data_IF_433906310326
#
_entry.id   IF_433906310326
#
_cell.length_a   1.000
_cell.length_b   1.000
_cell.length_c   1.000
_cell.angle_alpha   90.00
_cell.angle_beta   90.00
_cell.angle_gamma   90.00
#
_symmetry.space_group_name_H-M   'P 1'
#
loop_
_entity.id
_entity.type
_entity.pdbx_description
1 polymer ?
#
# COMPACT_ATOMS: atom_id res chain seq x y z
N UNK A 1 9.70 -22.18 11.52
CA UNK A 1 8.93 -21.66 13.18
C UNK A 1 7.78 -22.01 13.38
N UNK A 2 7.73 -22.15 14.55
CA UNK A 2 6.11 -22.61 14.67
C UNK A 2 5.74 -21.10 15.09
N UNK A 3 4.24 -20.69 15.62
CA UNK A 3 3.55 -19.51 15.79
C UNK A 3 4.31 -19.08 17.60
N UNK A 4 4.35 -19.72 18.52
CA UNK A 4 4.73 -20.09 19.92
C UNK A 4 6.56 -19.55 19.64
N UNK A 5 7.42 -20.17 18.59
CA UNK A 5 8.84 -19.58 18.43
C UNK A 5 8.57 -18.11 17.58
N UNK A 6 7.78 -17.62 17.16
CA UNK A 6 7.69 -16.89 16.44
C UNK A 6 7.55 -15.75 17.73
N UNK A 7 6.87 -15.67 18.40
CA UNK A 7 5.93 -14.85 19.56
C UNK A 7 7.02 -14.67 20.50
N UNK A 8 8.01 -15.55 20.52
CA UNK A 8 9.27 -15.82 21.91
C UNK A 8 10.00 -14.64 21.00
N UNK A 9 10.51 -15.45 19.70
CA UNK A 9 12.06 -13.98 18.89
C UNK A 9 11.40 -12.51 19.11
N UNK A 10 9.96 -12.16 18.58
CA UNK A 10 9.40 -10.51 18.39
C UNK A 10 9.12 -10.41 20.11
N UNK A 11 8.83 -11.17 21.01
CA UNK A 11 9.23 -10.46 22.58
C UNK A 11 10.56 -9.73 22.97
N UNK A 12 11.92 -11.50 22.46
CA UNK A 12 12.88 -10.95 23.01
C UNK A 12 13.80 -10.16 22.41
N UNK A 13 12.78 -9.70 20.87
CA UNK A 13 13.54 -8.51 20.30
C UNK A 13 12.99 -7.07 20.32
N UNK A 14 12.18 -6.94 20.73
CA UNK A 14 11.36 -5.63 20.76
C UNK A 14 11.43 -4.52 20.99
N UNK A 15 12.82 -4.25 21.51
CA UNK A 15 12.79 -3.09 21.92
C UNK A 15 14.63 -2.53 20.34
N UNK A 16 14.39 -3.22 19.24
CA UNK A 16 14.89 -3.38 18.00
C UNK A 16 14.49 -2.90 16.82
N UNK A 17 14.74 -1.51 16.63
CA UNK A 17 14.39 -0.38 15.70
C UNK A 17 14.25 -0.87 14.47
N UNK A 18 15.49 -1.99 13.76
CA UNK A 18 15.38 -1.79 12.46
C UNK A 18 14.77 -3.17 11.87
N UNK A 19 14.03 -4.22 13.10
CA UNK A 19 13.28 -4.56 11.65
C UNK A 19 11.75 -3.72 11.46
N UNK A 20 11.55 -3.16 12.32
CA UNK A 20 10.42 -1.92 12.40
C UNK A 20 10.90 -0.68 11.26
N UNK A 21 11.93 -0.07 11.11
CA UNK A 21 12.53 0.15 9.84
C UNK A 21 12.22 -0.08 8.60
N UNK A 22 12.47 -1.64 8.82
CA UNK A 22 12.38 -2.42 7.47
C UNK A 22 11.09 -2.56 6.86
N UNK A 23 10.20 -2.81 8.16
CA UNK A 23 9.27 -2.90 7.78
C UNK A 23 8.19 -1.61 7.17
N UNK A 24 8.43 -0.75 7.61
CA UNK A 24 8.13 1.03 7.24
C UNK A 24 8.88 1.15 5.92
N UNK A 25 9.93 0.66 5.35
CA UNK A 25 10.62 1.02 4.16
C UNK A 25 9.93 0.21 3.17
N UNK A 26 9.26 -0.74 3.31
CA UNK A 26 8.69 -1.33 2.25
C UNK A 26 7.55 -0.93 1.85
N UNK A 27 6.92 0.01 2.99
CA UNK A 27 5.60 0.59 2.87
C UNK A 27 5.85 1.57 1.47
N UNK A 28 4.45 1.92 0.93
CA UNK A 28 4.69 3.10 -0.39
C UNK A 28 4.75 4.50 0.92
N UNK A 29 5.67 5.54 0.72
CA UNK A 29 5.12 6.28 1.24
C UNK A 29 3.59 6.97 1.73
N UNK A 30 3.52 6.91 2.50
CA UNK A 30 2.11 7.69 2.40
C UNK A 30 1.52 9.43 1.87
N UNK A 31 2.43 9.81 1.39
CA UNK A 31 2.82 10.87 0.61
C UNK A 31 2.35 10.57 -0.79
N UNK A 32 2.69 8.90 -1.36
CA UNK A 32 2.36 8.65 -2.50
C UNK A 32 0.44 8.02 -2.50
N UNK A 33 0.09 7.88 -1.60
CA UNK A 33 -1.05 7.26 -1.31
C UNK A 33 -2.37 8.27 -1.36
N UNK A 34 -3.08 7.53 -2.44
CA UNK A 34 -4.51 8.59 -2.53
C UNK A 34 -5.82 8.11 -1.72
N UNK A 35 -6.14 8.80 -0.65
CA UNK A 35 -7.32 8.35 -0.03
C UNK A 35 -8.55 8.60 -0.54
N UNK A 36 -9.59 7.75 -0.92
CA UNK A 36 -10.92 8.26 -1.12
C UNK A 36 -12.31 8.25 0.24
N UNK A 37 -12.37 8.98 0.73
CA UNK A 37 -13.48 9.54 1.66
C UNK A 37 -14.91 9.20 1.16
N UNK A 38 -15.84 8.17 2.07
CA UNK A 38 -16.81 7.91 2.05
C UNK A 38 -17.53 8.44 1.27
N UNK A 39 -18.20 8.30 -0.18
CA UNK A 39 -19.00 9.07 -0.42
C UNK A 39 -20.35 9.69 -0.08
N UNK A 40 -21.23 10.85 0.16
CA UNK A 40 -21.92 11.13 0.80
C UNK A 40 -23.25 10.95 0.04
N UNK A 41 -23.53 10.76 -1.23
CA UNK A 41 -24.18 10.87 -2.41
C UNK A 41 -23.96 9.74 -3.17
N UNK A 42 -24.76 9.27 -4.10
CA UNK A 42 -24.44 7.98 -5.52
C UNK A 42 -23.76 9.20 -6.58
N UNK A 43 -23.80 10.68 -6.36
CA UNK A 43 -23.06 11.15 -7.37
C UNK A 43 -22.06 11.28 -7.46
N UNK A 44 -21.60 11.59 -5.82
CA UNK A 44 -20.33 11.72 -5.54
C UNK A 44 -19.74 10.32 -5.66
N UNK A 45 -20.31 9.15 -5.72
CA UNK A 45 -19.49 7.73 -5.82
C UNK A 45 -19.54 7.54 -7.17
N UNK A 46 -19.90 8.06 -8.23
CA UNK A 46 -20.06 7.41 -9.55
C UNK A 46 -18.53 8.40 -9.96
N UNK A 47 -18.38 9.97 -9.11
CA UNK A 47 -17.51 10.43 -9.41
C UNK A 47 -16.43 9.90 -9.31
N UNK A 48 -16.04 9.28 -7.62
CA UNK A 48 -14.98 8.94 -6.78
C UNK A 48 -14.56 7.87 -8.15
N UNK A 49 -15.56 6.82 -8.42
CA UNK A 49 -15.46 5.48 -8.95
C UNK A 49 -14.63 5.99 -10.81
N UNK A 50 -15.35 6.90 -11.67
CA UNK A 50 -14.63 8.04 -12.78
C UNK A 50 -13.32 8.16 -12.26
N UNK A 51 -12.79 8.46 -11.25
CA UNK A 51 -11.76 9.52 -10.82
C UNK A 51 -10.41 7.83 -10.75
N UNK A 52 -11.19 7.11 -10.10
CA UNK A 52 -10.27 5.45 -9.78
C UNK A 52 -9.67 4.85 -11.04
N UNK A 53 -10.96 4.87 -12.01
CA UNK A 53 -10.75 4.05 -13.25
C UNK A 53 -9.45 4.82 -13.95
N UNK A 54 -9.36 6.45 -13.87
CA UNK A 54 -8.25 7.05 -14.58
C UNK A 54 -7.07 7.03 -13.85
N UNK A 55 -7.11 6.55 -12.52
CA UNK A 55 -5.47 6.22 -12.18
C UNK A 55 -4.84 5.09 -12.35
N UNK A 56 -5.74 4.27 -12.01
CA UNK A 56 -5.79 2.61 -12.27
C UNK A 56 -5.28 2.41 -13.59
N UNK A 57 -5.83 3.20 -14.72
CA UNK A 57 -5.43 3.20 -15.91
C UNK A 57 -3.44 4.05 -16.16
N UNK A 58 -3.75 5.07 -15.80
CA UNK A 58 -2.09 6.01 -15.73
C UNK A 58 -1.17 5.08 -15.31
N UNK A 59 -1.62 4.68 -14.16
CA UNK A 59 -0.12 3.84 -13.02
C UNK A 59 -0.20 2.04 -13.89
N UNK A 60 -0.91 2.05 -14.72
CA UNK A 60 -0.73 0.57 -15.45
C UNK A 60 -0.09 0.72 -16.59
N UNK A 61 0.05 2.47 -17.69
CA UNK A 61 0.46 2.16 -18.81
C UNK A 61 2.28 2.57 -17.83
N UNK A 62 1.98 3.65 -16.94
CA UNK A 62 3.46 3.67 -16.08
C UNK A 62 4.21 2.32 -15.99
N UNK A 63 3.35 1.31 -15.12
CA UNK A 63 3.93 0.18 -15.32
C UNK A 63 4.45 -0.61 -16.49
N UNK A 64 3.53 -0.53 -17.24
CA UNK A 64 3.87 -1.38 -19.11
C UNK A 64 5.45 -0.24 -19.67
N UNK A 65 5.19 1.01 -19.25
CA UNK A 65 6.61 1.29 -19.72
C UNK A 65 7.75 1.45 -19.09
N UNK A 66 7.95 1.30 -17.78
CA UNK A 66 9.25 0.46 -17.20
C UNK A 66 9.21 -0.83 -17.27
N UNK A 67 8.01 -1.52 -17.61
CA UNK A 67 8.57 -2.74 -17.84
C UNK A 67 7.94 -3.60 -18.95
N UNK A 68 8.57 -3.05 -20.03
CA UNK A 68 7.72 -3.66 -21.22
C UNK A 68 7.91 -5.13 -21.74
N UNK A 69 7.11 -5.45 -22.14
CA UNK A 69 6.97 -6.91 -22.26
C UNK A 69 7.95 -7.89 -23.57
N UNK A 70 8.87 -8.64 -23.04
CA UNK A 70 10.25 -8.96 -23.84
C UNK A 70 9.96 -9.14 -25.09
#
# INVERSE_FOLDING_TARGET
>A
MTSKELIAYALAHREEVEPLRVLYERRSPDSETVWFSPPQSKEEEQQQFELFKKMVKEREEKYRRENPPA
#
